data_IF_738604421671
#
_entry.id   IF_738604421671
#
_cell.length_a   1.000
_cell.length_b   1.000
_cell.length_c   1.000
_cell.angle_alpha   90.00
_cell.angle_beta   90.00
_cell.angle_gamma   90.00
#
_symmetry.space_group_name_H-M   'P 1'
#
loop_
_entity.id
_entity.type
_entity.pdbx_description
1 polymer ?
#
# COMPACT_ATOMS: atom_id res chain seq x y z
N UNK A 1 -20.10 -2.43 -1.85
CA UNK A 1 -19.43 -3.56 -1.13
C UNK A 1 -17.76 -3.28 -1.42
N UNK A 2 -17.32 -1.99 -2.09
CA UNK A 2 -16.25 -1.63 -2.75
C UNK A 2 -14.78 -1.37 -1.42
N UNK A 3 -14.97 -1.40 -0.40
CA UNK A 3 -14.03 -0.93 0.39
C UNK A 3 -13.00 -2.42 0.83
N UNK A 4 -13.96 -3.73 0.63
CA UNK A 4 -13.40 -5.38 0.69
C UNK A 4 -12.55 -5.32 -0.51
N UNK A 5 -13.02 -4.88 -1.87
CA UNK A 5 -12.21 -5.43 -3.07
C UNK A 5 -11.21 -4.40 -3.06
N UNK A 6 -10.82 -2.85 -2.14
CA UNK A 6 -9.84 -2.41 -2.31
C UNK A 6 -9.07 -2.72 -1.67
N UNK A 7 -9.21 -3.69 -0.43
CA UNK A 7 -8.25 -4.57 0.33
C UNK A 7 -7.70 -5.59 0.00
N UNK A 8 -8.66 -6.33 -1.02
CA UNK A 8 -8.58 -7.48 -1.20
C UNK A 8 -7.30 -7.48 -2.97
N UNK A 9 -7.35 -6.32 -3.44
CA UNK A 9 -6.60 -5.49 -4.43
C UNK A 9 -5.28 -5.36 -3.51
N UNK A 10 -5.46 -4.48 -2.47
CA UNK A 10 -3.76 -3.99 -1.69
C UNK A 10 -3.12 -5.36 -1.54
N UNK A 11 -3.79 -6.44 -0.91
CA UNK A 11 -3.18 -7.90 -0.72
C UNK A 11 -2.49 -8.41 -1.71
N UNK A 12 -3.39 -8.18 -3.15
CA UNK A 12 -2.57 -8.73 -3.73
C UNK A 12 -1.55 -8.30 -4.86
N UNK A 13 -1.43 -7.01 -4.36
CA UNK A 13 -0.12 -6.38 -4.69
C UNK A 13 0.92 -6.60 -3.50
N UNK A 14 0.69 -6.48 -2.71
CA UNK A 14 1.18 -7.25 -1.59
C UNK A 14 2.62 -7.85 -1.54
N UNK A 15 1.85 -9.36 -2.41
CA UNK A 15 2.61 -10.24 -2.51
C UNK A 15 3.48 -10.21 -3.56
N UNK A 16 3.50 -9.50 -4.11
CA UNK A 16 4.46 -9.03 -5.27
C UNK A 16 5.67 -8.21 -4.62
N UNK A 17 5.75 -7.68 -3.60
CA UNK A 17 7.16 -7.19 -2.70
C UNK A 17 8.13 -8.47 -2.59
N UNK A 18 7.74 -9.80 -1.90
CA UNK A 18 8.46 -10.47 -2.43
C UNK A 18 9.43 -10.57 -3.69
N UNK A 19 9.42 -10.14 -4.53
CA UNK A 19 10.72 -9.68 -5.39
C UNK A 19 11.34 -8.30 -4.98
N UNK A 20 10.97 -7.62 -4.40
CA UNK A 20 11.55 -6.36 -3.51
C UNK A 20 12.32 -6.60 -2.83
N UNK A 21 13.83 -6.11 -2.64
CA UNK A 21 14.37 -5.55 -1.55
C UNK A 21 13.83 -5.84 -0.12
N UNK A 22 13.85 -6.46 0.80
CA UNK A 22 12.72 -5.88 2.40
C UNK A 22 13.65 -4.74 2.83
N UNK A 23 13.73 -3.67 2.42
CA UNK A 23 13.90 -2.66 3.03
C UNK A 23 12.50 -1.53 3.18
N UNK A 24 11.28 -2.12 3.78
CA UNK A 24 10.38 -1.62 4.31
C UNK A 24 10.50 -1.16 5.80
N UNK A 25 9.77 -0.13 5.55
CA UNK A 25 9.68 0.48 7.30
C UNK A 25 8.99 -0.76 8.11
N UNK A 26 9.03 -1.45 8.98
CA UNK A 26 8.80 -2.31 10.08
C UNK A 26 8.51 -3.67 9.16
N UNK A 27 9.34 -3.93 8.25
CA UNK A 27 9.25 -5.05 7.15
C UNK A 27 8.46 -5.95 6.21
N UNK A 28 8.07 -6.74 6.10
CA UNK A 28 6.57 -7.60 5.07
C UNK A 28 5.53 -7.22 5.57
N UNK A 29 5.50 -6.85 7.21
CA UNK A 29 4.20 -6.32 8.19
C UNK A 29 3.75 -4.85 7.91
N UNK A 30 4.72 -4.25 7.79
CA UNK A 30 4.74 -2.84 7.25
C UNK A 30 4.44 -2.21 6.19
N UNK A 31 5.10 -3.26 4.96
CA UNK A 31 4.66 -3.35 3.39
C UNK A 31 2.76 -3.83 3.70
N UNK A 32 2.95 -4.57 4.05
CA UNK A 32 1.18 -5.22 4.16
C UNK A 32 0.56 -4.03 4.52
N UNK A 33 0.58 -3.53 5.94
CA UNK A 33 -0.27 -2.49 6.39
C UNK A 33 -0.51 -1.12 5.32
N UNK A 34 0.74 -0.98 4.98
CA UNK A 34 0.87 0.36 3.74
C UNK A 34 0.19 -0.32 2.58
N UNK A 35 0.23 -1.22 1.91
CA UNK A 35 -0.07 -1.72 0.43
C UNK A 35 -2.20 -1.45 0.60
N UNK A 36 -2.26 -2.20 2.07
CA UNK A 36 -3.80 -1.90 2.20
C UNK A 36 -4.43 -0.74 2.89
N UNK A 37 -3.53 0.18 3.63
CA UNK A 37 -4.19 1.69 3.89
C UNK A 37 -3.84 2.69 2.63
N UNK A 38 -2.81 2.60 1.80
CA UNK A 38 -2.87 3.46 0.74
C UNK A 38 -3.95 2.65 0.11
N UNK A 39 -4.27 1.24 -0.37
CA UNK A 39 -5.44 1.24 -1.57
C UNK A 39 -6.72 1.63 -0.91
N UNK A 40 -7.44 1.90 0.41
CA UNK A 40 -8.02 2.40 0.91
C UNK A 40 -8.52 3.60 0.79
N UNK A 41 -7.27 4.66 1.19
CA UNK A 41 -7.36 5.86 1.30
C UNK A 41 -7.41 6.72 0.12
N UNK A 42 -6.62 5.60 -1.07
CA UNK A 42 -7.09 6.18 -2.23
C UNK A 42 -8.39 5.74 -2.91
N UNK A 43 -8.98 4.65 -2.80
CA UNK A 43 -10.47 4.26 -3.36
C UNK A 43 -11.39 5.48 -2.38
N UNK A 44 -11.22 5.79 -1.37
CA UNK A 44 -11.88 6.50 -0.53
C UNK A 44 -12.02 8.25 -0.87
N UNK A 45 -10.60 8.58 -1.73
CA UNK A 45 -10.32 10.07 -1.82
C UNK A 45 -11.04 10.02 -3.38
N UNK A 46 -10.66 9.02 -4.13
CA UNK A 46 -11.47 8.67 -5.96
C UNK A 46 -12.76 8.57 -5.95
N UNK A 47 -13.56 8.40 -4.57
CA UNK A 47 -14.93 7.95 -4.66
C UNK A 47 -15.66 9.41 -3.71
N UNK A 48 -15.07 10.11 -4.08
CA UNK A 48 -15.67 11.42 -3.35
C UNK A 48 -16.05 11.17 -1.96
N UNK A 49 -15.34 10.78 -0.85
CA UNK A 49 -15.60 10.37 0.38
C UNK A 49 -16.39 9.52 0.88
N UNK A 50 -17.16 8.87 -0.13
CA UNK A 50 -18.12 8.13 -0.44
C UNK A 50 -17.81 6.49 -0.67
N UNK A 51 -18.28 5.29 0.01
CA UNK A 51 -17.78 4.23 0.02
C UNK A 51 -19.11 3.43 -1.31
N UNK A 52 -18.71 2.99 -1.98
CA UNK A 52 -19.83 2.93 -3.27
C UNK A 52 -20.20 1.37 -2.86
N UNK A 53 -21.77 1.52 -3.25
CA UNK A 53 -22.68 0.40 -3.13
C UNK A 53 -22.32 -0.91 -3.49
N UNK A 54 -22.89 -1.73 -4.03
CA UNK A 54 -23.09 -3.45 -4.21
C UNK A 54 -23.23 -3.41 -6.25
N UNK A 55 -23.82 -2.23 -6.41
CA UNK A 55 -24.70 -2.27 -7.91
C UNK A 55 -23.43 -1.36 -8.40
N UNK A 56 -22.80 -0.93 -8.30
CA UNK A 56 -21.46 -0.29 -9.00
C UNK A 56 -19.99 -0.94 -8.48
N UNK A 57 -19.85 -1.98 -7.63
CA UNK A 57 -18.64 -2.94 -7.69
C UNK A 57 -18.31 -4.01 -8.65
N UNK A 58 -17.73 -2.72 -9.71
CA UNK A 58 -17.32 -4.07 -10.87
C UNK A 58 -15.64 -3.73 -10.76
N UNK A 59 -15.07 -4.00 -11.98
CA UNK A 59 -13.76 -4.28 -12.14
C UNK A 59 -12.88 -2.97 -11.97
N UNK A 60 -13.42 -2.31 -12.35
CA UNK A 60 -13.08 -0.55 -12.31
C UNK A 60 -13.09 -0.10 -10.25
N UNK A 61 -13.61 -0.71 -9.57
CA UNK A 61 -13.07 -0.09 -8.35
C UNK A 61 -11.89 -1.13 -7.55
N UNK A 62 -11.38 -2.39 -8.25
CA UNK A 62 -10.01 -3.17 -8.08
C UNK A 62 -9.11 -1.99 -9.03
N UNK A 63 -9.21 -1.96 -10.17
CA UNK A 63 -8.13 -0.81 -10.60
C UNK A 63 -7.96 0.26 -9.78
N UNK A 64 -8.88 1.49 -9.32
CA UNK A 64 -8.63 2.26 -8.16
C UNK A 64 -7.82 1.75 -7.29
N UNK A 65 -7.94 0.80 -6.54
CA UNK A 65 -6.80 0.20 -5.51
C UNK A 65 -5.70 0.12 -6.39
N UNK A 66 -4.99 -0.11 -7.13
CA UNK A 66 -3.96 -0.65 -7.84
C UNK A 66 -3.02 0.59 -7.20
N UNK A 67 -3.27 2.00 -7.76
CA UNK A 67 -2.08 3.25 -7.66
C UNK A 67 -2.06 3.38 -5.97
N UNK A 68 -3.49 3.42 -5.07
CA UNK A 68 -3.56 3.90 -3.74
C UNK A 68 -2.26 2.52 -2.76
N UNK A 69 -2.61 1.42 -3.44
CA UNK A 69 -1.82 0.55 -2.53
C UNK A 69 -0.01 0.58 -3.03
N UNK A 70 0.19 1.13 -4.33
CA UNK A 70 1.35 1.06 -5.26
C UNK A 70 2.33 2.43 -4.04
N UNK A 71 1.59 3.58 -4.05
CA UNK A 71 1.97 4.69 -3.73
C UNK A 71 2.08 4.20 -1.98
N UNK A 72 1.22 3.58 -1.68
CA UNK A 72 1.71 3.26 0.18
C UNK A 72 2.95 2.38 0.10
N UNK A 73 2.84 1.34 -0.67
CA UNK A 73 4.43 0.17 -0.75
C UNK A 73 5.72 1.74 -0.98
N UNK A 74 5.33 2.42 -1.87
CA UNK A 74 6.79 3.07 -2.14
C UNK A 74 6.77 4.20 -1.56
N UNK A 75 5.92 4.71 -0.14
CA UNK A 75 6.68 5.59 0.40
C UNK A 75 6.81 4.61 1.98
N UNK A 76 6.16 3.44 2.26
CA UNK A 76 6.84 2.89 2.89
C UNK A 76 8.18 2.21 2.49
N UNK A 77 8.81 1.95 1.64
CA UNK A 77 9.73 1.25 1.00
C UNK A 77 10.88 2.82 1.47
N UNK A 78 10.81 3.84 0.57
CA UNK A 78 11.48 5.29 0.67
C UNK A 78 11.91 5.39 2.27
N UNK A 79 10.84 5.62 3.18
CA UNK A 79 10.78 5.41 5.06
C UNK A 79 12.11 4.92 5.16
N UNK A 80 11.42 3.41 5.11
CA UNK A 80 12.47 2.51 5.89
C UNK A 80 13.73 2.41 5.17
N UNK A 81 14.48 2.81 3.66
CA UNK A 81 15.30 2.39 3.28
C UNK A 81 16.16 3.74 3.54
N UNK A 82 15.33 4.77 4.04
CA UNK A 82 16.57 6.04 4.46
C UNK A 82 16.73 5.76 6.20
N UNK A 83 15.72 5.27 6.88
CA UNK A 83 15.90 4.94 8.01
C UNK A 83 17.46 4.19 8.31
N UNK A 84 17.66 2.75 7.39
CA UNK A 84 18.55 1.83 7.65
C UNK A 84 19.84 2.84 6.94
N UNK A 85 20.03 3.80 5.80
CA UNK A 85 20.85 4.47 5.71
C UNK A 85 21.80 5.31 6.89
N UNK A 86 20.67 6.10 7.72
CA UNK A 86 20.64 7.03 8.31
C UNK A 86 21.04 6.32 9.74
N UNK A 87 21.18 4.58 10.01
CA UNK A 87 21.57 4.11 11.38
C UNK A 87 23.06 3.43 10.85
N UNK A 88 23.36 3.20 9.50
CA UNK A 88 24.53 2.28 9.45
C UNK A 88 25.22 3.88 9.43
N UNK A 89 25.32 5.03 9.28
CA UNK A 89 26.08 5.93 9.33
C UNK A 89 26.32 6.59 10.94
N UNK A 90 25.09 6.16 11.79
CA UNK A 90 25.52 6.35 13.06
C UNK A 90 26.32 5.47 13.74
N UNK A 91 25.95 4.45 13.14
CA UNK A 91 27.21 2.69 13.76
C UNK A 91 28.71 3.13 13.30
N UNK A 92 28.84 3.44 11.89
CA UNK A 92 30.23 3.59 11.48
C UNK A 92 31.25 4.83 11.58
N UNK A 93 30.49 5.44 12.85
CA UNK A 93 31.08 6.75 13.23
C UNK A 93 31.66 6.87 14.16
#
# INVERSE_FOLDING_TARGET
MSMLVWVMMGIAIWHFTVFVPDRFWGGIVGAFLAAIVGAAVFGVLVSGLSIPGESETGIGQALIAIPGSLLGLAACYVYGARTEAAEQQAAGG
#
